data_IF_177695556346
#
_entry.id   IF_177695556346
#
_cell.length_a   1.000
_cell.length_b   1.000
_cell.length_c   1.000
_cell.angle_alpha   90.00
_cell.angle_beta   90.00
_cell.angle_gamma   90.00
#
_symmetry.space_group_name_H-M   'P 1'
#
loop_
_entity.id
_entity.type
_entity.pdbx_description
1 polymer ?
#
# COMPACT_ATOMS: atom_id res chain seq x y z
N UNK A 1 14.91 7.06 13.08
CA UNK A 1 15.09 7.91 12.14
C UNK A 1 15.19 8.01 10.64
N UNK A 2 15.86 7.57 9.91
CA UNK A 2 16.20 7.77 8.46
C UNK A 2 14.54 7.33 7.78
N UNK A 3 14.52 5.96 8.10
CA UNK A 3 13.19 5.27 7.41
C UNK A 3 11.99 6.20 7.72
N UNK A 4 12.14 6.71 9.11
CA UNK A 4 10.35 7.64 9.53
C UNK A 4 10.59 8.82 8.54
N UNK A 5 11.69 9.20 8.11
CA UNK A 5 12.01 10.70 7.49
C UNK A 5 11.69 10.45 6.55
N UNK A 6 12.05 9.60 5.79
CA UNK A 6 11.84 9.24 4.03
C UNK A 6 10.02 9.50 4.00
N UNK A 7 9.59 8.47 5.06
CA UNK A 7 8.32 8.20 5.03
C UNK A 7 7.63 9.39 4.64
N UNK A 8 7.98 10.06 5.41
CA UNK A 8 7.48 11.48 6.06
C UNK A 8 7.68 12.62 4.65
N UNK A 9 8.95 12.59 4.31
CA UNK A 9 9.12 13.07 3.27
C UNK A 9 8.30 12.86 1.87
N UNK A 10 8.22 11.18 1.35
CA UNK A 10 7.21 10.92 0.16
C UNK A 10 5.78 10.91 0.56
N UNK A 11 5.19 10.71 1.71
CA UNK A 11 4.05 10.95 2.32
C UNK A 11 3.52 12.41 1.71
N UNK A 12 4.42 13.63 2.34
CA UNK A 12 4.33 15.28 2.00
C UNK A 12 4.19 15.35 0.59
N UNK A 13 5.36 14.86 -0.36
CA UNK A 13 5.50 15.16 -1.61
C UNK A 13 4.04 14.76 -2.33
N UNK A 14 3.42 13.45 -2.41
CA UNK A 14 2.51 13.11 -2.77
C UNK A 14 1.09 13.37 -2.03
N UNK A 15 1.62 14.37 -1.18
CA UNK A 15 0.01 14.60 -0.53
C UNK A 15 -0.80 13.67 0.04
N UNK A 16 0.20 12.66 0.79
CA UNK A 16 -0.56 11.58 1.61
C UNK A 16 -1.34 11.96 3.15
N UNK A 17 -2.18 12.39 3.03
CA UNK A 17 -2.77 12.82 4.76
C UNK A 17 -3.04 11.62 5.63
N UNK A 18 -3.12 10.25 4.90
CA UNK A 18 -3.69 9.53 5.96
C UNK A 18 -3.08 9.18 7.40
N UNK A 19 -3.67 9.12 8.39
CA UNK A 19 -2.61 9.17 9.68
C UNK A 19 -2.24 7.87 9.88
N UNK A 20 -0.50 8.30 10.72
CA UNK A 20 0.29 6.96 10.36
C UNK A 20 0.03 6.52 12.04
N UNK A 21 -0.06 4.94 12.33
CA UNK A 21 0.34 4.46 13.75
C UNK A 21 1.51 3.48 13.67
N UNK A 22 2.30 3.44 14.68
CA UNK A 22 3.68 2.15 14.60
C UNK A 22 2.96 1.50 15.46
N UNK A 23 2.97 -0.03 14.33
CA UNK A 23 2.49 -1.26 15.35
C UNK A 23 3.30 -1.63 16.87
N UNK A 24 4.72 -0.92 16.90
CA UNK A 24 5.30 -1.27 18.20
C UNK A 24 4.40 -0.12 19.53
N UNK A 25 4.02 1.03 18.79
CA UNK A 25 2.87 1.59 19.86
C UNK A 25 1.88 0.67 20.61
N UNK A 26 1.25 -0.20 19.35
CA UNK A 26 0.19 -0.63 19.76
C UNK A 26 -0.01 -1.82 20.82
N UNK A 27 1.61 -2.36 21.05
CA UNK A 27 1.89 -3.37 22.42
C UNK A 27 0.71 -4.59 21.69
N UNK A 28 0.66 -5.18 20.15
CA UNK A 28 0.00 -6.98 20.20
C UNK A 28 1.31 -7.59 19.95
N UNK A 29 0.72 -8.48 19.88
CA UNK A 29 1.85 -9.87 19.76
C UNK A 29 1.32 -10.81 18.76
N UNK A 30 1.75 -11.50 18.89
CA UNK A 30 1.87 -12.80 17.58
C UNK A 30 2.38 -12.86 16.12
N UNK A 31 2.57 -13.71 15.62
CA UNK A 31 3.03 -14.09 14.58
C UNK A 31 2.67 -14.15 12.78
N UNK A 32 3.06 -13.59 11.54
CA UNK A 32 2.75 -13.61 10.10
C UNK A 32 1.35 -13.10 10.65
N UNK A 33 0.20 -14.35 10.18
CA UNK A 33 -1.57 -13.39 10.34
C UNK A 33 -1.71 -13.07 11.37
N UNK A 34 -1.27 -13.60 12.22
CA UNK A 34 -2.15 -13.38 14.06
C UNK A 34 -1.64 -11.68 13.73
N UNK A 35 -0.33 -11.54 13.95
CA UNK A 35 0.14 -10.33 14.53
C UNK A 35 -1.15 -9.26 13.57
N UNK A 36 -1.31 -9.24 12.31
CA UNK A 36 -1.96 -8.66 11.33
C UNK A 36 -3.30 -8.52 11.78
N UNK A 37 -3.92 -9.36 12.03
CA UNK A 37 -5.12 -9.39 12.48
C UNK A 37 -5.38 -8.82 13.97
N UNK A 38 -4.22 -8.94 14.58
CA UNK A 38 -4.05 -8.00 16.40
C UNK A 38 -4.05 -6.73 15.82
N UNK A 39 -3.12 -6.21 14.89
CA UNK A 39 -3.27 -4.92 14.59
C UNK A 39 -4.25 -4.17 14.52
N UNK A 40 -5.27 -4.76 13.18
CA UNK A 40 -6.40 -4.62 12.85
C UNK A 40 -7.26 -4.43 13.67
N UNK A 41 -6.99 -5.09 14.52
CA UNK A 41 -8.46 -5.32 16.15
C UNK A 41 -8.07 -3.92 16.73
N UNK A 42 -6.58 -3.68 17.10
CA UNK A 42 -6.24 -2.75 18.52
C UNK A 42 -6.30 -1.51 17.65
N UNK A 43 -6.52 -1.29 15.49
CA UNK A 43 -7.04 -0.32 15.53
C UNK A 43 -8.07 0.33 15.23
N UNK A 44 -9.13 -0.48 15.54
CA UNK A 44 -10.81 -0.77 14.88
C UNK A 44 -11.00 -1.26 13.31
N UNK A 45 -10.06 -1.40 13.02
CA UNK A 45 -10.53 -1.94 11.45
C UNK A 45 -11.57 -2.63 11.12
N UNK A 46 -12.57 -2.28 9.78
CA UNK A 46 -13.39 -3.09 9.34
C UNK A 46 -12.62 -3.62 8.03
N UNK A 47 -11.84 -3.27 7.17
CA UNK A 47 -11.00 -3.34 5.94
C UNK A 47 -9.37 -3.40 6.35
N UNK A 48 -8.73 -4.75 6.04
CA UNK A 48 -7.28 -4.90 5.49
C UNK A 48 -7.21 -4.75 3.80
N UNK A 49 -6.24 -3.86 3.35
CA UNK A 49 -6.12 -3.68 1.92
C UNK A 49 -4.90 -4.47 1.94
N UNK A 50 -4.77 -5.35 0.90
CA UNK A 50 -3.48 -6.12 1.09
C UNK A 50 -3.09 -6.08 -0.69
N UNK A 51 -1.87 -6.05 -1.06
CA UNK A 51 -1.40 -6.30 -2.54
C UNK A 51 -1.67 -8.09 -2.85
N UNK A 52 -1.54 -7.97 -4.37
CA UNK A 52 -1.29 -9.25 -4.13
C UNK A 52 -1.03 -10.30 -4.96
N UNK A 53 0.70 -10.20 -3.95
CA UNK A 53 2.01 -10.29 -3.76
C UNK A 53 1.42 -11.47 -2.62
N UNK A 54 2.78 -11.37 -2.07
CA UNK A 54 3.13 -12.93 -0.80
C UNK A 54 2.22 -12.98 0.27
N UNK A 55 1.27 -11.37 0.59
CA UNK A 55 0.77 -10.88 1.86
C UNK A 55 -0.44 -11.88 1.90
N UNK A 56 -0.82 -12.07 0.33
CA UNK A 56 -2.22 -12.88 0.22
C UNK A 56 -2.08 -14.61 0.96
N UNK A 57 -1.05 -15.35 0.46
CA UNK A 57 -0.60 -16.47 0.46
C UNK A 57 -0.68 -16.61 2.14
N UNK A 58 -0.19 -16.01 3.40
CA UNK A 58 0.00 -16.14 4.78
C UNK A 58 -1.10 -15.43 5.77
N UNK A 59 -2.35 -14.90 5.08
CA UNK A 59 -3.41 -14.53 5.94
C UNK A 59 -4.07 -16.07 6.09
N UNK A 60 -4.74 -16.15 7.28
CA UNK A 60 -5.86 -16.56 7.92
C UNK A 60 -7.75 -15.89 7.61
N UNK A 61 -7.58 -16.07 6.46
CA UNK A 61 -9.08 -15.08 5.73
C UNK A 61 -10.26 -15.90 6.57
N UNK A 62 -10.10 -17.18 7.00
CA UNK A 62 -11.42 -17.34 7.84
C UNK A 62 -11.31 -16.49 9.35
N UNK A 63 -9.92 -16.53 9.92
CA UNK A 63 -9.87 -15.68 10.76
C UNK A 63 -10.61 -14.34 10.91
N UNK A 64 -9.79 -13.60 10.09
CA UNK A 64 -10.22 -12.00 9.34
C UNK A 64 -12.14 -11.78 9.75
N UNK A 65 -12.56 -12.84 8.89
CA UNK A 65 -14.07 -13.06 8.50
C UNK A 65 -14.75 -13.00 10.03
N UNK A 66 -13.97 -14.00 10.80
CA UNK A 66 -14.72 -14.44 12.18
C UNK A 66 -14.74 -12.88 12.98
N UNK A 67 -13.74 -12.08 12.81
CA UNK A 67 -13.36 -11.25 13.41
C UNK A 67 -13.82 -9.76 12.76
N UNK A 68 -15.09 -9.84 11.84
CA UNK A 68 -15.62 -8.81 10.86
C UNK A 68 -14.64 -7.91 9.97
N UNK A 69 -13.41 -7.97 9.98
CA UNK A 69 -12.58 -7.90 8.84
C UNK A 69 -12.63 -8.07 7.49
N UNK A 70 -13.13 -7.49 6.73
CA UNK A 70 -12.56 -7.36 5.17
C UNK A 70 -11.58 -7.95 4.69
N UNK A 71 -11.62 -8.19 3.51
CA UNK A 71 -9.85 -8.61 2.99
C UNK A 71 -10.18 -7.99 1.74
N UNK A 72 -9.50 -6.75 1.36
CA UNK A 72 -9.62 -5.98 0.16
C UNK A 72 -8.16 -6.08 -1.06
N UNK A 73 -8.58 -6.45 -1.89
CA UNK A 73 -7.14 -6.52 -3.07
C UNK A 73 -7.03 -5.17 -3.84
N UNK A 74 -6.10 -5.03 -3.52
CA UNK A 74 -4.91 -3.71 -4.11
C UNK A 74 -4.75 -4.13 -5.45
N UNK A 75 -5.73 -4.29 -6.93
CA UNK A 75 -4.48 -4.12 -7.94
C UNK A 75 -3.46 -3.01 -8.34
N UNK A 76 -2.53 -2.79 -7.98
CA UNK A 76 -1.49 -1.56 -8.50
C UNK A 76 -1.22 -1.58 -10.12
N UNK A 77 -1.45 -0.87 -10.64
CA UNK A 77 -0.84 -0.27 -12.28
C UNK A 77 0.40 0.79 -12.19
N UNK A 78 1.16 0.23 -12.58
CA UNK A 78 2.43 1.17 -12.88
C UNK A 78 2.15 2.24 -13.49
N UNK A 79 2.20 3.54 -13.08
CA UNK A 79 1.67 4.58 -14.79
C UNK A 79 3.71 4.94 -15.19
N UNK A 80 3.12 4.77 -16.25
CA UNK A 80 4.62 5.00 -17.24
C UNK A 80 4.63 6.56 -17.49
N UNK A 81 5.78 6.85 -17.15
CA UNK A 81 6.49 8.21 -17.28
C UNK A 81 7.61 8.25 -18.09
N UNK A 82 8.17 9.29 -18.66
CA UNK A 82 9.68 9.10 -19.17
C UNK A 82 10.33 9.52 -18.09
N UNK A 83 11.57 8.37 -17.80
CA UNK A 83 12.47 8.45 -16.67
C UNK A 83 13.56 9.23 -17.08
N UNK A 84 14.58 9.29 -16.88
CA UNK A 84 15.86 10.22 -16.96
C UNK A 84 17.10 8.99 -17.40
N UNK A 85 17.67 8.86 -18.57
CA UNK A 85 18.17 7.99 -19.16
C UNK A 85 17.78 7.87 -20.51
N UNK A 86 18.21 7.09 -21.30
CA UNK A 86 18.72 7.02 -23.03
C UNK A 86 18.00 5.79 -22.76
N UNK A 87 17.35 4.04 -22.25
CA UNK A 87 16.79 3.33 -21.49
C UNK A 87 15.20 3.33 -21.64
N UNK A 88 14.79 2.17 -22.05
CA UNK A 88 12.80 1.87 -21.99
C UNK A 88 12.65 2.15 -20.27
N UNK A 89 11.21 2.52 -20.06
CA UNK A 89 10.34 2.96 -18.82
C UNK A 89 11.13 1.49 -18.17
N UNK A 90 11.29 1.21 -17.13
CA UNK A 90 11.78 0.18 -15.77
C UNK A 90 10.62 0.60 -15.11
N UNK A 91 9.69 -0.29 -14.88
CA UNK A 91 8.61 -1.02 -13.80
C UNK A 91 9.30 -1.78 -12.23
N UNK A 92 8.40 -0.93 -11.41
CA UNK A 92 8.81 -1.89 -10.56
C UNK A 92 9.92 -0.83 -9.29
N UNK A 93 9.95 0.53 -9.65
CA UNK A 93 10.86 1.46 -9.05
C UNK A 93 10.62 2.18 -7.60
N UNK A 94 10.79 2.29 -7.37
CA UNK A 94 10.27 3.24 -5.60
C UNK A 94 9.79 4.50 -6.08
N UNK A 95 8.96 4.92 -5.02
CA UNK A 95 7.96 5.74 -5.26
C UNK A 95 8.70 7.55 -5.42
N UNK A 96 10.06 7.18 -4.76
CA UNK A 96 11.35 8.27 -5.32
C UNK A 96 11.38 8.26 -6.97
N UNK A 97 11.62 7.65 -7.20
CA UNK A 97 11.49 7.76 -8.77
C UNK A 97 10.72 8.61 -10.06
N UNK A 98 9.62 8.18 -9.63
CA UNK A 98 8.45 8.77 -9.81
C UNK A 98 8.42 9.93 -9.58
N UNK A 99 8.65 10.58 -8.04
CA UNK A 99 8.95 11.97 -7.51
C UNK A 99 9.93 12.67 -8.71
N UNK A 100 11.01 12.20 -8.54
CA UNK A 100 11.94 13.11 -9.40
C UNK A 100 12.17 13.08 -10.83
N UNK A 101 11.44 12.01 -11.43
CA UNK A 101 11.03 12.32 -12.91
C UNK A 101 10.23 12.99 -12.78
N UNK A 102 8.93 13.15 -12.15
CA UNK A 102 7.91 14.03 -12.53
C UNK A 102 7.63 15.56 -11.64
N UNK A 103 8.25 15.65 -10.68
CA UNK A 103 8.06 16.42 -9.63
C UNK A 103 6.43 16.59 -9.08
N UNK A 104 5.94 17.80 -8.93
CA UNK A 104 4.84 18.14 -8.71
C UNK A 104 3.46 16.83 -9.52
N UNK A 105 3.90 16.53 -10.80
CA UNK A 105 3.26 16.16 -11.66
C UNK A 105 3.06 14.38 -11.11
N UNK A 106 3.64 13.92 -10.34
CA UNK A 106 4.14 12.62 -9.65
C UNK A 106 2.55 12.41 -8.96
N UNK A 107 2.11 13.03 -8.75
CA UNK A 107 0.76 12.70 -7.93
C UNK A 107 -0.61 12.50 -8.29
N UNK A 108 -0.57 12.96 -9.61
CA UNK A 108 -1.59 13.42 -10.43
C UNK A 108 -1.67 12.03 -11.52
N UNK A 109 -0.36 10.92 -11.77
CA UNK A 109 -0.14 9.92 -12.51
C UNK A 109 -0.35 8.77 -11.20
N UNK A 110 0.20 8.65 -9.84
CA UNK A 110 -0.66 8.06 -9.30
C UNK A 110 -2.51 7.36 -9.14
N UNK A 111 -3.04 8.50 -9.68
CA UNK A 111 -4.37 8.80 -9.81
C UNK A 111 -5.24 8.06 -10.86
N UNK A 112 -5.15 7.61 -11.85
CA UNK A 112 -5.79 6.27 -12.81
C UNK A 112 -6.21 6.16 -12.43
N UNK A 113 -7.51 5.05 -13.34
CA UNK A 113 -8.93 5.03 -13.06
C UNK A 113 -8.82 3.59 -12.02
N UNK A 114 -9.85 3.42 -10.81
CA UNK A 114 -9.57 2.63 -10.29
C UNK A 114 -10.25 1.48 -10.98
N UNK A 115 -9.76 -0.09 -11.82
CA UNK A 115 -10.10 -0.98 -12.22
C UNK A 115 -11.26 -0.69 -11.31
N UNK A 116 -12.55 -0.67 -12.24
CA UNK A 116 -13.83 -1.38 -11.53
C UNK A 116 -13.83 -3.19 -11.42
N UNK A 117 -14.04 -3.38 -10.48
CA UNK A 117 -14.23 -4.96 -9.85
C UNK A 117 -14.97 -5.77 -11.35
N UNK A 118 -15.62 -5.45 -11.47
CA UNK A 118 -16.92 -6.18 -12.75
C UNK A 118 -15.65 -6.82 -14.19
N UNK A 119 -14.49 -6.35 -14.52
CA UNK A 119 -13.51 -6.98 -15.25
C UNK A 119 -12.90 -8.06 -15.37
N UNK A 120 -12.94 -8.92 -14.29
CA UNK A 120 -11.95 -9.53 -13.29
C UNK A 120 -12.97 -10.55 -12.93
N UNK A 121 -14.11 -11.09 -13.64
CA UNK A 121 -15.00 -11.96 -13.13
C UNK A 121 -15.71 -12.62 -14.38
N UNK A 122 -14.96 -12.47 -15.49
CA UNK A 122 -15.14 -12.98 -17.14
C UNK A 122 -14.69 -13.95 -17.31
#
# INVERSE_FOLDING_TARGET
>A
ELNDAMLAFVRDAYGIGTPLVKSSRLGVGGAKSELVLNICKAVGARTLIVGLGGSRAYLDRAAFARAGIALELQQFTHPVYPQRGAGPFNAGLSAVDLLFNRGPEARDLLGGECADELALAA
#
